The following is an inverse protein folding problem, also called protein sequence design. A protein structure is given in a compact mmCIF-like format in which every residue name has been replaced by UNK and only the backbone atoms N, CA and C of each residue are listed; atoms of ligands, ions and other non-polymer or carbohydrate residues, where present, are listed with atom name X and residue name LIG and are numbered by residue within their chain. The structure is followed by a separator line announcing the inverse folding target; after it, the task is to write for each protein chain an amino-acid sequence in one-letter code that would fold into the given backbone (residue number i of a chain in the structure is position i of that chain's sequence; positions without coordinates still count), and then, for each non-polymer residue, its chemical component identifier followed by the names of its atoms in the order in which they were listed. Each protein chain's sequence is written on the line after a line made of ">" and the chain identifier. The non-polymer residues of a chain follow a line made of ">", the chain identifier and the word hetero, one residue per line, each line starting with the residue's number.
data_IF_138766091340
#
_entry.id   IF_138766091340
#
_cell.length_a   1.000
_cell.length_b   1.000
_cell.length_c   1.000
_cell.angle_alpha   90.00
_cell.angle_beta   90.00
_cell.angle_gamma   90.00
#
_symmetry.space_group_name_H-M   'P 1'
#
loop_
_entity.id
_entity.type
_entity.pdbx_description
1 polymer ?
#
# COMPACT_ATOMS: atom_id res chain seq x y z
N UNK A 1 -8.96 11.92 -12.10
CA UNK A 1 -8.15 11.12 -10.70
C UNK A 1 -7.15 11.05 -11.94
N UNK A 2 -5.83 11.51 -11.40
CA UNK A 2 -4.47 10.87 -11.87
C UNK A 2 -3.54 10.56 -11.09
N UNK A 3 -3.00 9.00 -11.45
CA UNK A 3 -1.84 8.64 -10.85
C UNK A 3 -0.61 9.37 -10.59
N UNK A 4 -0.81 9.93 -9.56
CA UNK A 4 0.66 10.85 -9.74
C UNK A 4 1.87 9.97 -8.91
N UNK A 5 2.23 8.36 -8.43
CA UNK A 5 2.61 8.04 -7.72
C UNK A 5 2.02 6.15 -7.88
N UNK A 6 2.83 5.26 -8.23
CA UNK A 6 2.32 3.70 -8.39
C UNK A 6 3.21 2.71 -8.61
N UNK A 7 3.81 1.52 -7.59
CA UNK A 7 4.49 0.91 -7.31
C UNK A 7 3.99 -0.43 -7.12
N UNK A 8 4.49 -1.05 -7.81
CA UNK A 8 4.29 -2.75 -7.88
C UNK A 8 5.21 -3.54 -7.16
N UNK A 9 4.96 -4.54 -5.87
CA UNK A 9 6.19 -5.05 -5.03
C UNK A 9 5.80 -6.96 -4.81
N UNK A 10 6.40 -7.82 -5.06
CA UNK A 10 6.38 -9.02 -4.48
C UNK A 10 7.27 -9.19 -3.48
N UNK A 11 6.86 -9.73 -2.36
CA UNK A 11 7.36 -9.62 -1.23
C UNK A 11 7.27 -11.29 -0.56
N UNK A 12 8.17 -11.76 -0.01
CA UNK A 12 8.47 -13.38 0.39
C UNK A 12 8.08 -13.16 1.76
N UNK A 13 6.76 -14.17 2.36
CA UNK A 13 6.61 -14.81 3.62
C UNK A 13 7.07 -15.68 4.05
N UNK A 14 7.81 -15.74 4.97
CA UNK A 14 8.38 -16.83 5.74
C UNK A 14 7.46 -17.08 6.75
N UNK A 15 6.95 -18.18 6.55
CA UNK A 15 5.93 -18.88 7.99
C UNK A 15 6.30 -20.16 8.42
N UNK A 16 7.23 -20.49 9.67
CA UNK A 16 7.22 -21.81 10.09
C UNK A 16 6.67 -23.13 9.39
N UNK A 17 7.43 -24.13 9.13
CA UNK A 17 6.63 -25.33 9.05
C UNK A 17 5.73 -26.09 10.48
N UNK A 18 6.42 -25.68 11.42
CA UNK A 18 5.67 -26.27 12.49
C UNK A 18 4.46 -25.86 13.11
N UNK A 19 4.25 -24.33 12.67
CA UNK A 19 2.51 -23.75 12.79
C UNK A 19 1.64 -24.27 11.92
N UNK A 20 0.84 -24.98 12.72
CA UNK A 20 -0.55 -25.15 12.37
C UNK A 20 -1.08 -24.41 10.88
N UNK A 21 -2.07 -25.24 10.60
CA UNK A 21 -2.33 -24.36 8.97
C UNK A 21 -3.56 -23.34 9.30
N UNK A 22 -4.33 -23.08 10.61
CA UNK A 22 -5.04 -22.16 10.83
C UNK A 22 -4.63 -20.92 11.34
N UNK A 23 -3.10 -21.41 12.26
CA UNK A 23 -1.78 -20.35 12.62
C UNK A 23 -1.29 -19.47 11.33
N UNK A 24 -1.11 -20.27 10.57
CA UNK A 24 -0.24 -19.99 9.21
C UNK A 24 -1.42 -18.88 8.21
N UNK A 25 -2.53 -19.30 7.98
CA UNK A 25 -3.77 -18.64 7.46
C UNK A 25 -3.89 -17.13 8.56
N UNK A 26 -3.83 -17.12 10.01
CA UNK A 26 -4.25 -16.02 10.80
C UNK A 26 -3.14 -15.09 10.71
N UNK A 27 -1.64 -15.27 10.18
CA UNK A 27 -0.65 -14.57 10.06
C UNK A 27 -0.54 -13.86 8.46
N UNK A 28 -1.15 -14.67 7.31
CA UNK A 28 -1.15 -14.18 6.77
C UNK A 28 -2.48 -12.86 6.64
N UNK A 29 -3.29 -13.32 7.28
CA UNK A 29 -4.56 -12.50 7.21
C UNK A 29 -4.31 -10.97 7.53
N UNK A 30 -3.18 -10.78 8.93
CA UNK A 30 -2.54 -9.50 9.62
C UNK A 30 -1.66 -9.08 8.99
N UNK A 31 -0.59 -9.93 8.23
CA UNK A 31 0.48 -9.43 7.08
C UNK A 31 0.49 -7.79 6.95
N UNK A 32 -0.44 -7.84 5.76
CA UNK A 32 -0.76 -6.79 5.60
C UNK A 32 -0.80 -5.49 6.38
N UNK A 33 -1.11 -5.41 7.42
CA UNK A 33 -1.32 -4.44 8.27
C UNK A 33 0.18 -4.08 8.94
N UNK A 34 0.49 -5.42 9.41
CA UNK A 34 1.84 -5.29 10.27
C UNK A 34 3.05 -5.11 9.36
N UNK A 35 3.11 -5.36 8.11
CA UNK A 35 4.67 -5.55 7.50
C UNK A 35 4.12 -4.62 6.12
N UNK A 36 2.80 -5.12 5.64
CA UNK A 36 2.89 -4.36 4.28
C UNK A 36 2.76 -2.39 4.28
N UNK A 37 2.77 -2.12 5.31
CA UNK A 37 3.23 -0.44 5.41
C UNK A 37 4.38 -0.19 5.49
N UNK A 38 5.34 -0.74 5.72
CA UNK A 38 6.79 -0.63 6.22
C UNK A 38 7.68 -1.24 5.47
N UNK A 39 7.49 -1.47 4.23
CA UNK A 39 8.07 -1.64 3.05
C UNK A 39 8.72 -0.52 2.24
N UNK A 40 9.86 -0.84 2.35
CA UNK A 40 10.79 0.50 1.34
C UNK A 40 10.08 0.02 0.21
N UNK A 41 9.77 1.53 -0.44
CA UNK A 41 8.92 1.89 -1.53
C UNK A 41 9.60 3.13 -2.91
N UNK A 42 10.64 3.37 -2.62
CA UNK A 42 11.92 4.41 -3.33
C UNK A 42 13.22 3.95 -2.87
N UNK A 43 14.21 4.74 -3.20
CA UNK A 43 15.62 4.98 -3.17
C UNK A 43 15.95 5.98 -2.30
N UNK A 44 14.55 6.56 -1.28
CA UNK A 44 15.41 7.10 -0.26
C UNK A 44 14.57 6.84 0.86
N UNK A 45 14.03 5.21 1.09
CA UNK A 45 14.15 4.76 1.98
C UNK A 45 12.92 4.84 2.68
N UNK A 46 11.92 5.71 2.06
CA UNK A 46 10.62 5.88 2.06
C UNK A 46 9.27 4.62 2.11
N UNK A 47 8.45 4.69 3.24
CA UNK A 47 7.34 4.04 3.07
C UNK A 47 5.82 4.55 2.66
N UNK A 48 4.98 3.94 2.54
CA UNK A 48 3.84 4.05 1.94
C UNK A 48 3.26 5.20 3.03
N UNK A 49 3.53 5.31 4.51
CA UNK A 49 2.83 6.57 4.96
C UNK A 49 3.73 7.63 4.56
N UNK A 50 5.08 7.52 4.21
CA UNK A 50 5.58 9.09 4.60
C UNK A 50 5.14 9.44 3.36
N UNK A 51 5.59 8.41 1.95
CA UNK A 51 5.39 9.35 0.71
C UNK A 51 3.77 9.36 0.42
N UNK A 52 2.43 9.11 1.67
CA UNK A 52 1.36 9.52 1.27
C UNK A 52 1.18 11.35 2.14
N UNK A 53 2.15 10.94 3.16
CA UNK A 53 2.60 12.60 4.08
C UNK A 53 3.24 13.66 2.95
N UNK A 54 3.74 13.13 2.33
CA UNK A 54 4.81 13.93 1.25
C UNK A 54 3.86 14.98 0.41
N UNK A 55 3.36 13.81 -0.34
CA UNK A 55 2.36 14.68 -1.24
C UNK A 55 1.26 15.23 -0.88
N UNK A 56 0.61 14.59 0.63
CA UNK A 56 -0.13 15.54 1.20
C UNK A 56 -0.08 16.80 1.58
N UNK A 57 1.78 17.19 1.82
CA UNK A 57 2.11 18.27 2.18
C UNK A 57 2.44 19.07 1.13
N UNK A 58 3.34 18.32 -0.32
CA UNK A 58 3.34 19.36 -1.57
C UNK A 58 2.01 20.07 -2.21
N UNK A 59 0.31 19.28 -2.01
CA UNK A 59 0.17 19.93 -2.71
C UNK A 59 -1.31 20.08 -1.40
N UNK A 60 -1.12 20.58 -0.31
CA UNK A 60 -1.78 21.08 0.88
C UNK A 60 -2.85 20.09 1.00
N UNK A 61 -3.24 18.89 1.29
CA UNK A 61 -3.86 18.36 1.74
C UNK A 61 -3.92 17.00 3.01
N UNK A 62 -4.91 17.33 3.58
CA UNK A 62 -4.86 16.57 4.61
C UNK A 62 -5.08 15.02 4.11
N UNK A 63 -4.51 14.63 5.14
CA UNK A 63 -5.10 12.72 5.39
C UNK A 63 -6.32 12.64 6.23
N UNK A 64 -7.43 12.40 5.56
CA UNK A 64 -8.52 11.35 5.69
C UNK A 64 -8.07 9.85 6.85
N UNK A 65 -9.82 9.64 7.24
CA UNK A 65 -9.78 8.27 7.95
C UNK A 65 -9.43 7.05 7.02
N UNK A 66 -8.72 6.24 7.58
CA UNK A 66 -8.29 5.13 6.90
C UNK A 66 -9.13 4.42 6.94
N UNK A 67 -9.19 3.96 5.72
CA UNK A 67 -10.66 2.70 5.47
C UNK A 67 -9.58 1.95 5.45
N UNK A 68 -10.02 0.53 5.93
CA UNK A 68 -9.59 -0.79 5.69
C UNK A 68 -10.44 -1.70 5.26
N UNK A 69 -10.45 -2.68 4.26
CA UNK A 69 -10.94 -3.70 3.75
C UNK A 69 -10.01 -5.17 3.90
N UNK A 70 -10.39 -6.15 4.13
CA UNK A 70 -10.33 -7.52 4.06
C UNK A 70 -11.33 -8.83 3.83
N UNK A 71 -10.74 -9.39 2.39
CA UNK A 71 -11.34 -10.22 2.42
C UNK A 71 -10.38 -11.72 2.46
N UNK A 72 -10.55 -12.63 3.07
CA UNK A 72 -10.37 -14.27 3.01
C UNK A 72 -10.72 -15.11 2.57
N UNK A 73 -12.26 -14.77 1.98
CA UNK A 73 -13.17 -15.88 1.83
C UNK A 73 -12.84 -16.97 0.75
N UNK A 74 -11.58 -16.66 -0.01
CA UNK A 74 -11.41 -17.39 -1.31
C UNK A 74 -10.10 -18.16 -1.33
N UNK A 75 -9.29 -18.61 -2.52
CA UNK A 75 -8.16 -19.06 -2.10
C UNK A 75 -6.85 -18.31 -1.83
N UNK A 76 -7.51 -16.91 -1.89
CA UNK A 76 -6.32 -15.59 -1.33
C UNK A 76 -7.10 -15.10 -0.32
N UNK A 77 -5.78 -13.92 0.35
CA UNK A 77 -5.91 -13.29 1.39
C UNK A 77 -5.92 -11.90 0.58
N UNK A 78 -7.11 -10.98 0.26
CA UNK A 78 -7.19 -9.86 -0.44
C UNK A 78 -7.06 -8.56 0.81
N UNK A 79 -6.14 -7.61 0.96
CA UNK A 79 -6.69 -6.65 1.82
C UNK A 79 -6.30 -5.04 0.96
N UNK A 80 -6.86 -3.94 1.60
CA UNK A 80 -7.09 -2.90 0.77
C UNK A 80 -6.92 -1.70 1.76
N UNK A 81 -6.24 -0.90 1.86
CA UNK A 81 -6.10 0.47 2.51
C UNK A 81 -6.57 1.81 1.76
N UNK A 82 -7.03 2.29 1.91
CA UNK A 82 -7.57 3.38 1.11
C UNK A 82 -7.50 4.69 2.39
N UNK A 83 -6.64 5.72 1.93
CA UNK A 83 -6.52 7.19 2.66
C UNK A 83 -6.82 7.96 1.57
N UNK A 84 -8.44 8.80 2.16
CA UNK A 84 -8.55 9.80 1.37
C UNK A 84 -7.22 10.87 1.56
N UNK A 85 -7.44 12.02 0.43
CA UNK A 85 -7.09 12.89 0.85
C UNK A 85 -7.79 14.17 0.29
N UNK A 86 -8.23 15.13 1.35
CA UNK A 86 -8.60 16.13 1.41
C UNK A 86 -8.03 17.47 1.46
N UNK A 87 -9.01 18.42 0.86
CA UNK A 87 -8.30 19.51 1.16
C UNK A 87 -9.62 20.52 0.78
N UNK A 88 -9.87 21.04 2.79
CA UNK A 88 -11.33 21.65 3.25
C UNK A 88 -12.44 20.65 3.11
N UNK A 89 -12.38 19.70 3.50
CA UNK A 89 -12.64 18.52 3.80
C UNK A 89 -13.26 17.52 2.52
N UNK A 90 -13.14 18.27 1.64
CA UNK A 90 -14.01 17.66 0.14
C UNK A 90 -12.50 16.72 0.11
N UNK A 91 -12.45 15.40 -0.86
CA UNK A 91 -12.21 14.91 -1.16
C UNK A 91 -11.45 14.54 -2.29
N UNK A 92 -10.14 14.83 -2.51
CA UNK A 92 -9.34 15.44 -3.86
C UNK A 92 -8.54 14.58 -4.41
N UNK A 93 -8.33 13.51 -3.41
CA UNK A 93 -7.61 12.56 -3.98
C UNK A 93 -7.54 11.02 -2.82
N UNK A 94 -6.41 10.12 -3.42
CA UNK A 94 -6.49 8.87 -2.11
C UNK A 94 -5.17 8.38 -2.33
N UNK A 95 -4.73 7.54 -1.56
CA UNK A 95 -3.80 6.70 -1.22
C UNK A 95 -4.49 5.52 -1.09
N UNK A 96 -3.71 4.49 -1.99
CA UNK A 96 -4.43 3.19 -1.65
C UNK A 96 -2.78 2.02 -1.66
N UNK A 97 -3.30 0.95 -0.78
CA UNK A 97 -2.46 0.03 -0.78
C UNK A 97 -3.27 -1.30 -0.98
N UNK A 98 -2.81 -1.96 -2.12
CA UNK A 98 -3.94 -3.43 -2.27
C UNK A 98 -2.54 -4.77 -1.96
N UNK A 99 -2.93 -5.60 -1.15
CA UNK A 99 -2.02 -7.00 -1.13
C UNK A 99 -3.49 -7.93 -1.61
N UNK A 100 -2.27 -9.02 -2.45
CA UNK A 100 -3.02 -10.28 -2.71
C UNK A 100 -1.64 -10.91 -2.09
N UNK A 101 -2.57 -12.45 -1.51
CA UNK A 101 -1.63 -12.92 -1.12
C UNK A 101 -2.36 -14.56 -1.21
N UNK A 102 -2.00 -15.60 -1.72
CA UNK A 102 -1.98 -16.77 -2.04
C UNK A 102 -2.58 -17.89 -0.73
N UNK A 103 -2.82 -18.25 -0.12
CA UNK A 103 -3.18 -19.08 0.76
C UNK A 103 -2.12 -20.43 0.87
N UNK A 104 -2.34 -21.15 -0.60
CA UNK A 104 -0.95 -22.04 -0.93
C UNK A 104 0.76 -21.56 -0.73
N UNK A 105 1.25 -21.70 -0.40
CA UNK A 105 2.96 -21.46 -0.41
C UNK A 105 3.27 -21.90 -1.94
N UNK A 106 4.04 -20.65 -2.59
CA UNK A 106 4.79 -20.59 -3.68
C UNK A 106 5.58 -21.72 -3.73
N UNK A 107 6.33 -22.14 -2.23
CA UNK A 107 7.60 -22.83 -2.21
C UNK A 107 7.83 -23.19 -0.40
N UNK A 108 9.11 -23.64 -0.46
CA UNK A 108 9.89 -23.96 0.88
C UNK A 108 10.71 -23.72 0.38
N UNK A 109 11.80 -23.17 1.94
CA UNK A 109 13.09 -22.63 2.45
C UNK A 109 13.09 -22.96 3.68
N UNK A 110 13.99 -24.24 3.61
CA UNK A 110 14.50 -24.78 5.00
C UNK A 110 13.43 -25.28 5.85
N UNK A 111 13.25 -24.58 6.97
CA UNK A 111 11.77 -24.83 7.77
C UNK A 111 11.20 -24.09 7.71
N UNK A 112 11.02 -23.35 6.69
CA UNK A 112 9.74 -22.23 6.45
C UNK A 112 8.89 -22.91 5.56
N UNK A 113 7.48 -22.55 5.04
CA UNK A 113 6.87 -22.35 4.51
C UNK A 113 7.17 -21.27 3.53
N UNK A 114 6.99 -20.72 2.07
CA UNK A 114 7.25 -19.60 1.32
C UNK A 114 5.78 -18.98 0.73
N UNK A 115 5.34 -17.59 1.18
CA UNK A 115 4.31 -17.42 0.37
C UNK A 115 4.88 -15.79 -0.14
N UNK A 116 3.85 -15.29 -1.70
CA UNK A 116 4.46 -14.48 -1.96
C UNK A 116 3.16 -13.31 -1.96
N UNK A 117 3.43 -12.46 -1.39
CA UNK A 117 2.20 -11.65 -1.11
C UNK A 117 2.90 -10.44 -2.50
N UNK A 118 1.75 -9.93 -3.82
CA UNK A 118 1.72 -9.39 -4.69
C UNK A 118 1.02 -7.99 -4.31
N UNK A 119 1.74 -6.81 -4.02
CA UNK A 119 1.56 -5.56 -3.86
C UNK A 119 1.62 -4.67 -4.43
N UNK A 120 0.50 -3.11 -4.49
CA UNK A 120 0.43 -2.58 -5.45
C UNK A 120 -0.25 -0.98 -4.47
N UNK A 121 1.26 -0.10 -4.90
CA UNK A 121 0.80 0.86 -3.94
C UNK A 121 0.60 2.02 -4.99
N UNK A 122 -0.30 3.13 -4.77
CA UNK A 122 -0.64 4.16 -5.74
C UNK A 122 -1.18 5.38 -4.95
N UNK A 123 -0.91 6.60 -5.48
CA UNK A 123 -2.01 7.82 -4.88
C UNK A 123 -2.49 8.36 -6.30
N UNK A 124 -3.53 8.78 -6.04
CA UNK A 124 -4.49 9.58 -7.07
C UNK A 124 -4.75 10.76 -6.08
N UNK A 125 -4.43 11.96 -7.29
CA UNK A 125 -4.67 13.49 -7.35
C UNK A 125 -5.89 14.02 -7.93
N UNK A 126 -6.66 14.58 -7.92
CA UNK A 126 -7.91 15.32 -8.95
C UNK A 126 -6.90 16.56 -9.84
N UNK A 127 -7.52 16.96 -10.54
CA UNK A 127 -7.11 17.40 -11.74
C UNK A 127 -6.49 19.38 -11.22
N UNK A 128 -7.59 19.65 -10.89
CA UNK A 128 -7.27 20.85 -10.18
C UNK A 128 -6.32 21.61 -9.04
N UNK A 129 -6.15 20.09 -8.33
CA UNK A 129 -4.69 19.65 -7.18
C UNK A 129 -3.64 20.05 -7.88
N UNK A 130 -3.56 19.45 -9.22
CA UNK A 130 -2.54 19.31 -9.87
C UNK A 130 -2.09 20.25 -10.33
N UNK A 131 -3.17 20.95 -10.98
CA UNK A 131 -2.92 22.30 -11.23
C UNK A 131 -2.67 23.36 -10.85
N UNK A 132 -3.27 23.67 -9.36
CA UNK A 132 -2.50 24.28 -8.21
C UNK A 132 -1.27 23.90 -8.08
N UNK A 133 -0.46 22.99 -7.48
CA UNK A 133 0.37 22.69 -7.09
C UNK A 133 1.50 23.40 -8.10
N UNK A 134 1.33 22.94 -9.46
CA UNK A 134 1.91 23.60 -10.48
C UNK A 134 2.09 25.22 -10.64
N UNK A 135 0.99 26.10 -10.16
CA UNK A 135 1.10 27.33 -9.98
C UNK A 135 1.89 28.05 -8.80
N UNK A 136 2.41 27.11 -7.89
CA UNK A 136 2.76 27.09 -6.68
C UNK A 136 4.42 27.06 -6.65
N UNK A 137 4.65 26.68 -7.81
CA UNK A 137 6.27 26.22 -8.30
C UNK A 137 6.90 24.98 -7.45
N UNK A 138 6.08 24.04 -7.21
CA UNK A 138 6.30 22.79 -6.43
C UNK A 138 6.63 21.86 -7.66
N UNK A 139 7.99 21.69 -8.15
CA UNK A 139 8.76 20.69 -8.75
C UNK A 139 8.52 20.56 -10.14
N UNK A 140 8.86 20.84 -10.91
CA UNK A 140 9.45 20.43 -12.24
C UNK A 140 9.75 18.82 -12.37
N UNK A 141 8.73 17.97 -13.34
CA UNK A 141 9.01 17.11 -13.95
C UNK A 141 9.38 17.00 -14.98
N UNK A 142 11.12 16.50 -14.37
CA UNK A 142 12.13 15.90 -15.46
C UNK A 142 11.62 14.82 -16.17
N UNK A 143 11.12 14.48 -17.59
CA UNK A 143 10.42 13.61 -18.18
C UNK A 143 12.00 12.26 -18.24
#
# INVERSE_FOLDING_TARGET
>A
MYRVYERSLEVPIRISKTADEQSRLRRLERWPRESGLSLVLDESGSNFNKLVQMYASDYGLELGEKKWGADSSGEEVKATLEIPLLKAGQQKGRAVMNASIPKKPSGEEGNNYVYTASLNYFIELEDDVLSEGAERGLVEFTL
#
